data_IF_321605336646
#
_entry.id   IF_321605336646
#
_cell.length_a   1.000
_cell.length_b   1.000
_cell.length_c   1.000
_cell.angle_alpha   90.00
_cell.angle_beta   90.00
_cell.angle_gamma   90.00
#
_symmetry.space_group_name_H-M   'P 1'
#
loop_
_entity.id
_entity.type
_entity.pdbx_description
1 polymer ?
#
# COMPACT_ATOMS: atom_id res chain seq x y z
N UNK A 1 -15.25 -18.97 3.08
CA UNK A 1 -14.23 -18.56 3.53
C UNK A 1 -13.11 -18.18 2.50
N UNK A 2 -13.05 -17.22 2.28
CA UNK A 2 -11.97 -16.53 1.78
C UNK A 2 -10.85 -16.13 2.04
N UNK A 3 -10.38 -16.67 2.39
CA UNK A 3 -8.92 -16.51 3.37
C UNK A 3 -7.73 -15.83 2.19
N UNK A 4 -8.10 -15.89 0.85
CA UNK A 4 -6.94 -15.93 -0.15
C UNK A 4 -7.01 -14.67 -0.31
N UNK A 5 -7.61 -13.43 0.62
CA UNK A 5 -7.54 -11.83 -0.13
C UNK A 5 -6.40 -11.62 0.80
N UNK A 6 -5.21 -10.65 0.53
CA UNK A 6 -4.34 -9.87 1.39
C UNK A 6 -5.32 -9.09 2.43
N UNK A 7 -4.71 -8.53 3.30
CA UNK A 7 -5.32 -7.56 4.20
C UNK A 7 -5.48 -6.50 3.25
N UNK A 8 -3.86 -5.55 3.10
CA UNK A 8 -4.14 -4.86 2.64
C UNK A 8 -4.07 -4.50 1.25
N UNK A 9 -4.78 -3.15 0.22
CA UNK A 9 -4.44 -3.70 -0.81
C UNK A 9 -3.89 -2.02 -1.28
N UNK A 10 -3.46 -1.91 -2.41
CA UNK A 10 -2.67 -0.59 -2.55
C UNK A 10 -3.43 0.20 -4.25
N UNK A 11 -4.16 0.61 -4.55
CA UNK A 11 -4.62 1.31 -5.59
C UNK A 11 -3.87 1.46 -6.75
N UNK A 12 -3.53 1.96 -7.71
CA UNK A 12 -3.42 2.67 -8.88
C UNK A 12 -2.71 3.73 -8.42
N UNK A 13 -1.68 4.26 -9.03
CA UNK A 13 -1.42 5.76 -8.81
C UNK A 13 -2.62 6.40 -8.98
N UNK A 14 -3.07 7.46 -8.90
CA UNK A 14 -4.12 8.34 -9.08
C UNK A 14 -3.51 9.85 -9.52
N UNK A 15 -4.14 10.74 -10.20
CA UNK A 15 -3.23 11.81 -10.93
C UNK A 15 -2.97 12.92 -10.20
N UNK A 16 -3.64 12.57 -8.73
CA UNK A 16 -2.84 13.21 -7.98
C UNK A 16 -1.74 13.15 -6.99
N UNK A 17 -0.87 11.98 -7.43
CA UNK A 17 0.02 11.88 -6.91
C UNK A 17 0.27 11.03 -5.28
N UNK A 18 -0.70 10.24 -5.52
CA UNK A 18 -0.75 9.60 -4.29
C UNK A 18 -1.57 7.88 -4.89
N UNK A 19 -1.33 6.73 -3.91
CA UNK A 19 -2.21 5.85 -3.76
C UNK A 19 -2.69 4.69 -2.90
N UNK A 20 -4.19 4.74 -3.13
CA UNK A 20 -5.00 5.11 -1.61
C UNK A 20 -4.82 3.57 -1.42
N UNK A 21 -4.84 3.68 0.03
CA UNK A 21 -3.96 2.54 0.84
C UNK A 21 -5.58 1.84 1.31
N UNK A 22 -5.98 0.71 1.34
CA UNK A 22 -7.14 -0.38 2.30
C UNK A 22 -6.76 -1.18 3.19
N UNK A 23 -7.48 -1.24 4.46
CA UNK A 23 -7.22 -2.86 4.61
C UNK A 23 -8.34 -3.13 5.20
N UNK A 24 -8.65 -4.25 4.79
CA UNK A 24 -9.38 -5.23 5.05
C UNK A 24 -11.02 -4.39 4.65
N UNK A 25 -11.03 -3.78 2.92
CA UNK A 25 -11.90 -3.35 2.48
C UNK A 25 -12.46 -1.70 3.40
N UNK A 26 -11.29 -1.11 4.75
CA UNK A 26 -11.41 0.51 4.75
C UNK A 26 -10.40 0.77 4.83
N UNK A 27 -10.48 2.51 3.65
CA UNK A 27 -9.48 3.29 3.42
C UNK A 27 -8.46 3.70 5.04
N UNK A 28 -7.28 3.63 4.72
CA UNK A 28 -6.62 4.08 5.27
C UNK A 28 -5.72 5.43 5.18
N UNK A 29 -5.80 5.58 3.80
CA UNK A 29 -5.03 7.18 3.26
C UNK A 29 -4.71 7.04 1.76
N UNK A 30 -3.96 8.18 1.67
CA UNK A 30 -3.42 8.23 0.23
C UNK A 30 -1.85 8.12 0.91
N UNK A 31 -1.00 7.46 0.16
CA UNK A 31 0.53 7.09 0.47
C UNK A 31 0.87 7.90 -0.62
N UNK A 32 1.79 8.71 -0.38
CA UNK A 32 2.76 8.57 -1.40
C UNK A 32 4.74 8.42 -1.81
N UNK A 33 4.74 7.32 -0.98
CA UNK A 33 5.57 6.65 -1.25
C UNK A 33 6.19 5.58 -0.04
N UNK A 34 6.87 4.55 0.51
CA UNK A 34 6.99 3.78 0.72
C UNK A 34 6.65 4.11 2.15
N UNK A 35 7.85 5.12 2.68
CA UNK A 35 7.43 5.57 4.34
C UNK A 35 5.76 5.91 4.63
N UNK A 36 5.21 6.71 3.38
CA UNK A 36 3.89 6.97 4.00
C UNK A 36 2.93 5.55 4.14
N UNK A 37 3.60 4.33 3.50
CA UNK A 37 2.40 3.76 3.54
C UNK A 37 2.96 2.51 4.93
N UNK A 38 4.09 2.74 5.29
CA UNK A 38 4.52 2.22 6.42
C UNK A 38 3.50 2.63 7.89
N UNK A 39 3.91 4.03 7.77
CA UNK A 39 3.15 5.08 8.75
C UNK A 39 1.66 4.46 8.52
N UNK A 40 0.86 4.54 7.66
CA UNK A 40 -0.33 3.96 7.57
C UNK A 40 -0.86 2.95 8.03
N UNK A 41 0.32 1.79 7.67
CA UNK A 41 -0.04 0.38 7.95
C UNK A 41 0.04 0.40 9.84
N UNK A 42 0.99 0.87 10.17
CA UNK A 42 1.16 1.09 11.87
C UNK A 42 -0.01 1.44 12.39
N UNK A 43 -0.51 2.63 11.76
CA UNK A 43 -1.94 2.81 12.33
C UNK A 43 -2.66 1.62 12.63
N UNK A 44 -2.90 0.30 12.39
CA UNK A 44 -3.92 -0.68 12.34
C UNK A 44 -3.01 -1.73 12.70
N UNK A 45 -2.06 -1.66 13.49
CA UNK A 45 -1.17 -2.72 14.13
C UNK A 45 -0.55 -3.55 12.77
N UNK A 46 -0.40 -3.08 11.73
CA UNK A 46 0.95 -3.39 10.96
C UNK A 46 1.79 -3.00 11.04
N UNK A 47 3.08 -3.57 11.59
CA UNK A 47 4.23 -3.04 11.77
C UNK A 47 5.24 -3.61 11.11
N UNK A 48 5.37 -3.18 9.75
CA UNK A 48 6.00 -3.46 9.04
C UNK A 48 7.31 -2.37 8.23
N UNK A 49 8.22 -2.93 8.18
CA UNK A 49 9.49 -2.34 7.96
C UNK A 49 9.32 -1.83 6.36
N UNK A 50 9.88 -0.82 5.72
CA UNK A 50 10.16 -0.48 4.34
C UNK A 50 10.66 -2.24 3.51
N UNK A 51 11.50 -2.94 3.30
CA UNK A 51 11.83 -3.55 2.82
C UNK A 51 11.03 -4.86 2.77
N UNK A 52 9.56 -4.55 4.19
CA UNK A 52 9.12 -5.43 4.35
C UNK A 52 7.84 -5.33 3.02
N UNK A 53 7.20 -4.24 3.53
CA UNK A 53 6.29 -3.84 2.39
C UNK A 53 6.24 -4.05 0.67
N UNK A 54 7.77 -4.41 0.53
CA UNK A 54 7.95 -4.73 -0.74
C UNK A 54 7.77 -6.39 -1.24
N UNK A 55 8.02 -7.15 0.05
CA UNK A 55 8.14 -8.51 -0.48
C UNK A 55 6.45 -9.25 0.76
N UNK A 56 6.02 -8.43 1.32
CA UNK A 56 5.08 -9.07 2.11
C UNK A 56 4.09 -9.50 1.27
N UNK A 57 2.96 -10.73 1.52
CA UNK A 57 1.94 -11.59 0.86
C UNK A 57 0.60 -10.36 1.47
N UNK A 58 0.76 -10.26 2.52
CA UNK A 58 0.06 -9.37 2.95
C UNK A 58 -0.57 -7.69 2.35
N UNK A 59 -0.11 -7.09 1.30
CA UNK A 59 -0.20 -5.55 0.66
C UNK A 59 -0.54 -6.39 -1.21
N UNK A 60 -1.65 -6.09 -1.68
CA UNK A 60 -2.37 -6.66 -3.06
C UNK A 60 -1.37 -5.28 -3.63
N UNK A 61 -0.45 -5.37 -4.28
CA UNK A 61 -0.04 -4.37 -5.17
C UNK A 61 -0.83 -4.15 -6.41
N UNK A 62 -1.93 -2.90 -6.73
CA UNK A 62 -2.46 -2.78 -8.26
C UNK A 62 -1.64 -2.06 -8.61
N UNK A 63 -2.19 -2.27 -10.12
CA UNK A 63 -1.39 -1.57 -11.26
C UNK A 63 0.36 -1.02 -11.06
N UNK A 64 1.08 -1.70 -9.80
CA UNK A 64 2.46 -1.54 -10.18
C UNK A 64 3.10 -1.59 -8.71
N UNK A 65 3.92 -2.06 -8.52
CA UNK A 65 4.81 -2.58 -7.52
C UNK A 65 5.23 -1.42 -6.64
N UNK A 66 6.04 -1.48 -5.31
CA UNK A 66 6.30 -0.50 -4.28
C UNK A 66 7.12 0.48 -5.07
N UNK A 67 7.59 0.34 -6.47
CA UNK A 67 8.51 1.28 -6.78
C UNK A 67 7.57 2.31 -7.91
N UNK A 68 6.57 2.12 -8.14
CA UNK A 68 5.62 3.02 -8.82
C UNK A 68 4.79 4.25 -7.96
N UNK A 69 4.82 4.98 -8.34
CA UNK A 69 4.59 6.46 -7.22
C UNK A 69 3.73 6.93 -8.10
N UNK A 70 2.76 8.12 -8.53
CA UNK A 70 2.42 8.76 -9.71
C UNK A 70 3.82 9.95 -9.27
N UNK A 71 4.41 10.21 -8.74
CA UNK A 71 5.05 11.21 -8.79
C UNK A 71 6.69 10.67 -9.19
N UNK A 72 6.90 9.41 -9.38
CA UNK A 72 8.05 9.02 -9.39
C UNK A 72 8.76 9.68 -10.84
N UNK A 73 9.97 9.96 -10.85
CA UNK A 73 10.16 10.42 -11.75
C UNK A 73 10.54 9.38 -12.96
N UNK A 74 10.98 9.58 -14.42
CA UNK A 74 10.67 8.41 -15.12
C UNK A 74 11.84 7.66 -15.17
#
# INVERSE_FOLDING_TARGET
>A
MTADQPPVTVSPPNASGGRDVHAEGSPLGLAHSVADLVDLLSTVGLELGPDEVATTRLIHWQGGGPAVWAESPP
#
